data_IF_407308865414
#
_entry.id   IF_407308865414
#
_cell.length_a   1.000
_cell.length_b   1.000
_cell.length_c   1.000
_cell.angle_alpha   90.00
_cell.angle_beta   90.00
_cell.angle_gamma   90.00
#
_symmetry.space_group_name_H-M   'P 1'
#
loop_
_entity.id
_entity.type
_entity.pdbx_description
1 polymer ?
#
# COMPACT_ATOMS: atom_id res chain seq x y z
N UNK A 1 -25.84 -8.74 -5.77
CA UNK A 1 -24.89 -9.55 -5.89
C UNK A 1 -23.25 -9.61 -6.39
N UNK A 2 -23.32 -8.84 -6.91
CA UNK A 2 -21.88 -8.38 -7.38
C UNK A 2 -21.02 -7.43 -6.29
N UNK A 3 -21.63 -6.48 -5.68
CA UNK A 3 -21.54 -5.69 -4.53
C UNK A 3 -20.80 -7.23 -3.46
N UNK A 4 -21.80 -7.83 -2.99
CA UNK A 4 -21.08 -8.61 -1.99
C UNK A 4 -19.83 -9.66 -2.39
N UNK A 5 -19.56 -9.68 -3.65
CA UNK A 5 -18.71 -10.52 -4.12
C UNK A 5 -17.20 -9.67 -4.02
N UNK A 6 -17.48 -8.70 -4.80
CA UNK A 6 -16.65 -7.15 -4.75
C UNK A 6 -15.90 -6.96 -2.72
N UNK A 7 -17.27 -7.05 -2.03
CA UNK A 7 -16.78 -7.22 -0.68
C UNK A 7 -15.94 -8.59 0.10
N UNK A 8 -16.50 -9.86 -0.13
CA UNK A 8 -15.74 -10.74 -0.06
C UNK A 8 -14.13 -10.77 -0.28
N UNK A 9 -14.39 -10.28 -1.78
CA UNK A 9 -12.74 -10.38 -2.59
C UNK A 9 -11.97 -9.36 -1.67
N UNK A 10 -12.52 -8.14 -1.71
CA UNK A 10 -11.50 -7.54 -0.87
C UNK A 10 -10.95 -7.60 0.65
N UNK A 11 -12.44 -8.39 1.00
CA UNK A 11 -11.59 -8.91 2.24
C UNK A 11 -10.62 -10.24 2.87
N UNK A 12 -10.66 -10.70 1.49
CA UNK A 12 -10.14 -12.29 1.53
C UNK A 12 -8.39 -11.34 1.14
N UNK A 13 -8.16 -10.63 0.25
CA UNK A 13 -7.33 -10.30 -0.58
C UNK A 13 -6.49 -8.92 0.98
N UNK A 14 -6.99 -8.16 1.44
CA UNK A 14 -6.57 -7.86 2.15
C UNK A 14 -6.07 -8.37 3.55
N UNK A 15 -6.85 -9.72 3.78
CA UNK A 15 -5.80 -10.44 4.88
C UNK A 15 -5.47 -10.91 5.40
N UNK A 16 -4.46 -11.25 3.34
CA UNK A 16 -3.46 -11.96 3.06
C UNK A 16 -2.18 -10.29 3.60
N UNK A 17 -3.26 -9.24 3.44
CA UNK A 17 -1.81 -8.34 4.00
C UNK A 17 -1.91 -8.42 5.49
N UNK A 18 -2.63 -8.18 6.14
CA UNK A 18 -3.32 -7.72 7.52
C UNK A 18 -2.50 -9.32 7.97
N UNK A 19 -2.46 -10.05 7.38
CA UNK A 19 -1.89 -11.11 8.36
C UNK A 19 -0.05 -11.45 8.52
N UNK A 20 0.11 -11.01 7.20
CA UNK A 20 2.28 -10.66 7.56
C UNK A 20 2.27 -9.01 7.89
N UNK A 21 1.42 -8.06 8.02
CA UNK A 21 1.53 -6.94 9.00
C UNK A 21 1.50 -7.84 10.46
N UNK A 22 0.42 -8.22 10.83
CA UNK A 22 0.53 -8.84 12.51
C UNK A 22 1.82 -9.74 12.68
N UNK A 23 2.11 -10.54 11.22
CA UNK A 23 3.39 -11.18 12.19
C UNK A 23 4.42 -10.42 12.06
N UNK A 24 4.73 -9.01 11.31
CA UNK A 24 5.61 -7.90 11.58
C UNK A 24 5.71 -7.58 12.78
N UNK A 25 4.26 -6.85 13.47
CA UNK A 25 4.22 -6.54 14.87
C UNK A 25 4.72 -7.92 15.77
N UNK A 26 4.29 -8.85 15.98
CA UNK A 26 4.49 -9.96 16.87
C UNK A 26 6.14 -10.24 16.64
N UNK A 27 7.09 -10.02 15.70
CA UNK A 27 8.52 -10.03 15.65
C UNK A 27 8.93 -9.10 16.05
N UNK A 28 8.09 -7.88 15.74
CA UNK A 28 9.11 -6.71 16.58
C UNK A 28 9.06 -6.76 18.26
N UNK A 29 7.69 -6.86 18.47
CA UNK A 29 7.48 -7.30 19.95
C UNK A 29 8.50 -8.39 20.53
N UNK A 30 8.88 -9.31 19.79
CA UNK A 30 9.70 -10.65 20.12
C UNK A 30 10.85 -9.84 20.45
N UNK A 31 11.20 -9.38 19.59
CA UNK A 31 12.99 -8.73 19.51
C UNK A 31 13.16 -7.27 20.63
N UNK A 32 11.97 -6.58 20.72
CA UNK A 32 12.22 -5.50 21.20
C UNK A 32 11.62 -5.26 22.64
N UNK A 33 10.80 -6.19 22.62
CA UNK A 33 9.92 -6.58 23.83
C UNK A 33 8.89 -5.07 24.01
N UNK A 34 8.57 -4.61 23.20
CA UNK A 34 8.36 -3.19 23.10
C UNK A 34 7.71 -3.19 21.52
N UNK A 35 6.38 -2.22 21.13
CA UNK A 35 6.09 -2.02 19.93
C UNK A 35 5.63 -0.30 20.01
N UNK A 36 6.39 0.26 20.55
CA UNK A 36 6.39 1.91 21.10
C UNK A 36 8.01 2.11 20.52
N UNK A 37 7.43 3.41 18.79
CA UNK A 37 8.31 3.82 17.91
C UNK A 37 9.67 4.12 18.64
N UNK A 38 9.45 5.58 19.56
CA UNK A 38 10.71 5.65 19.81
C UNK A 38 11.59 4.96 20.37
N UNK A 39 11.27 3.70 21.09
CA UNK A 39 12.52 2.62 21.96
C UNK A 39 12.75 1.81 20.54
N UNK A 40 11.90 1.05 19.68
CA UNK A 40 12.05 0.34 18.66
C UNK A 40 13.14 1.35 17.87
N UNK A 41 12.91 2.19 17.14
CA UNK A 41 14.27 3.30 16.48
C UNK A 41 15.47 3.44 17.15
N UNK A 42 15.37 3.45 18.34
CA UNK A 42 16.85 3.58 19.22
C UNK A 42 17.72 2.12 19.19
N UNK A 43 16.61 1.55 19.37
CA UNK A 43 17.41 -0.01 19.94
C UNK A 43 17.60 -0.95 18.21
N UNK A 44 17.19 -0.43 16.83
CA UNK A 44 17.33 -0.66 15.65
C UNK A 44 18.76 -1.28 15.13
N UNK A 45 20.09 -0.18 15.28
CA UNK A 45 21.40 -0.26 15.22
C UNK A 45 21.99 -1.64 16.23
N UNK A 46 21.46 -1.73 17.09
CA UNK A 46 21.89 -3.09 17.89
C UNK A 46 21.96 -4.26 17.08
N UNK A 47 20.51 -4.36 16.40
CA UNK A 47 20.06 -5.86 16.08
C UNK A 47 20.27 -5.65 14.35
N UNK A 48 21.33 -4.64 13.57
CA UNK A 48 21.60 -5.03 12.60
C UNK A 48 21.97 -6.03 11.65
N UNK A 49 23.15 -6.82 12.72
CA UNK A 49 23.70 -8.38 12.27
C UNK A 49 22.60 -9.38 13.24
N UNK A 50 21.61 -9.35 13.63
CA UNK A 50 20.84 -9.95 14.62
C UNK A 50 19.93 -10.86 13.00
N UNK A 51 20.77 -12.33 13.16
CA UNK A 51 19.68 -13.46 12.21
C UNK A 51 18.75 -14.07 13.27
N UNK A 52 17.96 -14.35 12.54
CA UNK A 52 16.92 -15.37 12.57
C UNK A 52 16.42 -16.55 11.76
N UNK A 53 15.96 -17.73 12.37
CA UNK A 53 15.88 -18.85 11.61
C UNK A 53 14.19 -19.01 11.18
N UNK A 54 14.01 -18.59 10.03
CA UNK A 54 12.62 -18.26 9.25
C UNK A 54 12.26 -19.20 8.35
N UNK A 55 11.64 -19.98 8.53
CA UNK A 55 10.88 -21.39 7.88
C UNK A 55 12.32 -22.63 7.20
N UNK A 56 13.01 -22.20 8.54
CA UNK A 56 14.14 -23.18 8.11
C UNK A 56 15.78 -22.05 7.43
N UNK A 57 15.41 -20.74 7.28
CA UNK A 57 16.43 -19.94 6.25
C UNK A 57 17.04 -19.44 7.08
N UNK A 58 18.06 -18.65 7.32
CA UNK A 58 18.94 -17.26 8.09
C UNK A 58 18.38 -16.67 7.39
N UNK A 59 17.33 -15.76 8.12
CA UNK A 59 17.58 -14.04 7.79
C UNK A 59 17.73 -13.31 8.47
N UNK A 60 18.26 -12.22 7.93
CA UNK A 60 18.33 -10.98 9.07
C UNK A 60 17.29 -10.81 9.66
N UNK A 61 16.76 -10.38 10.97
CA UNK A 61 15.83 -9.82 11.65
C UNK A 61 15.15 -8.26 11.25
N UNK A 62 15.82 -7.51 10.98
CA UNK A 62 15.57 -6.40 10.09
C UNK A 62 14.82 -6.05 8.83
N UNK A 63 15.59 -7.01 7.69
CA UNK A 63 15.10 -7.63 6.76
C UNK A 63 13.31 -8.05 6.62
N UNK A 64 13.80 -8.91 7.45
CA UNK A 64 12.44 -9.77 7.30
C UNK A 64 11.33 -8.61 8.47
N UNK A 65 11.61 -7.81 9.36
CA UNK A 65 10.54 -6.98 9.97
C UNK A 65 10.05 -5.99 8.79
N UNK A 66 11.06 -5.68 8.35
CA UNK A 66 10.64 -4.75 7.05
C UNK A 66 9.64 -5.50 5.87
N UNK A 67 10.31 -6.91 5.68
CA UNK A 67 9.33 -7.31 4.71
C UNK A 67 8.06 -7.70 5.07
N UNK A 68 7.64 -8.12 6.03
CA UNK A 68 6.43 -8.53 6.87
C UNK A 68 5.27 -7.27 6.74
N UNK A 69 6.07 -6.12 7.38
CA UNK A 69 5.54 -4.61 7.42
C UNK A 69 5.14 -4.19 5.92
N UNK A 70 6.03 -4.36 4.94
CA UNK A 70 5.58 -4.22 3.63
C UNK A 70 4.61 -5.13 2.92
N UNK A 71 4.68 -6.37 3.35
CA UNK A 71 3.30 -7.26 3.21
C UNK A 71 1.90 -6.79 3.44
N UNK A 72 2.07 -5.86 4.82
CA UNK A 72 0.42 -5.40 4.95
C UNK A 72 0.17 -4.07 4.44
N UNK A 73 1.51 -3.13 3.95
CA UNK A 73 1.31 -2.29 3.01
C UNK A 73 0.94 -2.68 1.84
N UNK A 74 1.25 -3.75 1.05
CA UNK A 74 1.11 -3.87 -0.21
C UNK A 74 -0.98 -4.31 -0.19
N UNK A 75 -1.11 -4.83 0.34
CA UNK A 75 -2.21 -5.10 0.60
C UNK A 75 -3.22 -3.69 1.00
N UNK A 76 -3.20 -3.01 1.77
CA UNK A 76 -3.80 -1.61 1.86
C UNK A 76 -3.50 -0.93 0.68
N UNK A 77 -2.69 -0.97 -0.15
CA UNK A 77 -2.15 0.24 -1.04
C UNK A 77 -2.24 -0.15 -2.23
N UNK A 78 -3.12 -1.46 -2.84
CA UNK A 78 -3.43 -1.91 -3.88
C UNK A 78 -1.93 -2.21 -4.74
N UNK A 79 -0.61 -2.88 -4.11
CA UNK A 79 0.45 -3.13 -4.91
C UNK A 79 0.04 -4.67 -5.67
N UNK A 80 1.12 -4.27 -6.63
CA UNK A 80 1.05 -5.91 -7.34
C UNK A 80 1.12 -6.88 -6.78
N UNK A 81 0.13 -8.10 -7.04
CA UNK A 81 -0.62 -9.62 -6.67
C UNK A 81 -1.35 -8.92 -5.62
N UNK A 82 -1.70 -8.10 -4.57
CA UNK A 82 -2.30 -7.28 -3.89
C UNK A 82 -3.75 -6.03 -4.16
N UNK A 83 -3.56 -6.00 -5.53
CA UNK A 83 -4.33 -5.40 -5.76
C UNK A 83 -5.75 -5.46 -6.53
N UNK A 84 -6.27 -6.45 -6.77
CA UNK A 84 -7.39 -6.79 -7.75
C UNK A 84 -8.17 -6.39 -6.65
N UNK A 85 -8.15 -6.58 -5.52
CA UNK A 85 -9.50 -5.74 -5.23
C UNK A 85 -9.81 -4.29 -5.04
N UNK A 86 -9.00 -3.67 -5.64
CA UNK A 86 -8.93 -2.27 -5.65
C UNK A 86 -10.23 -1.84 -6.82
N UNK A 87 -9.76 -2.24 -8.05
CA UNK A 87 -10.83 -1.92 -9.18
C UNK A 87 -12.82 -2.64 -9.00
N UNK A 88 -12.71 -3.44 -8.15
CA UNK A 88 -13.95 -4.20 -7.94
C UNK A 88 -14.53 -3.62 -6.63
N UNK A 89 -13.96 -2.72 -5.83
CA UNK A 89 -14.41 -1.62 -4.94
C UNK A 89 -15.20 -0.61 -5.38
N UNK A 90 -14.88 -0.21 -6.69
CA UNK A 90 -16.16 0.31 -7.54
C UNK A 90 -17.54 0.18 -7.80
N UNK A 91 -18.01 -1.36 -7.28
CA UNK A 91 -19.39 -1.11 -7.24
C UNK A 91 -19.97 -0.39 -5.72
N UNK A 92 -19.17 0.02 -4.79
CA UNK A 92 -19.54 1.44 -4.02
C UNK A 92 -19.85 2.15 -4.45
N UNK A 93 -21.00 3.42 -3.60
CA UNK A 93 -21.49 4.67 -4.24
C UNK A 93 -20.37 5.36 -4.01
N UNK A 94 -20.26 6.71 -5.16
CA UNK A 94 -18.91 7.18 -5.81
C UNK A 94 -18.33 7.84 -4.27
N UNK A 95 -19.11 8.61 -3.69
CA UNK A 95 -18.86 9.52 -2.62
C UNK A 95 -17.90 8.69 -1.43
N UNK A 96 -17.96 7.20 -1.41
CA UNK A 96 -17.16 6.29 -0.59
C UNK A 96 -16.18 5.94 -1.51
N UNK A 97 -16.46 5.67 -2.76
CA UNK A 97 -14.88 5.75 -3.98
C UNK A 97 -13.85 5.91 -3.45
N UNK A 98 -14.63 7.94 -3.80
CA UNK A 98 -13.80 8.92 -3.47
C UNK A 98 -12.94 9.07 -2.04
N UNK A 99 -13.62 8.92 -1.11
CA UNK A 99 -12.66 8.86 0.72
C UNK A 99 -11.66 7.64 0.58
N UNK A 100 -12.11 6.20 -0.26
CA UNK A 100 -11.30 5.07 0.33
C UNK A 100 -10.29 5.28 -0.56
N UNK A 101 -10.25 5.62 -2.48
CA UNK A 101 -8.94 5.94 -3.12
C UNK A 101 -8.53 7.37 -2.90
N UNK A 102 -8.99 8.31 -2.06
CA UNK A 102 -7.85 9.58 -2.02
C UNK A 102 -7.52 9.51 -1.04
N UNK A 103 -7.83 9.34 0.26
CA UNK A 103 -6.79 9.79 1.68
C UNK A 103 -6.73 8.63 2.64
N UNK A 104 -8.07 7.77 2.70
CA UNK A 104 -8.06 7.02 3.67
C UNK A 104 -6.82 5.36 3.86
N UNK A 105 -8.16 4.34 3.00
CA UNK A 105 -7.29 3.16 3.42
C UNK A 105 -6.45 3.05 2.27
N UNK A 106 -6.00 3.64 0.85
CA UNK A 106 -4.86 2.93 0.12
C UNK A 106 -3.76 3.87 0.05
N UNK A 107 -3.46 5.17 1.22
CA UNK A 107 -2.76 5.58 1.60
C UNK A 107 -2.05 5.10 2.75
N UNK A 108 -2.77 4.18 3.31
CA UNK A 108 -2.24 3.93 4.79
C UNK A 108 -0.82 2.84 4.71
N UNK A 109 -0.28 2.08 3.74
CA UNK A 109 0.62 1.78 3.37
C UNK A 109 1.80 2.27 2.94
N UNK A 110 1.42 3.17 2.13
CA UNK A 110 2.34 4.61 1.90
C UNK A 110 3.15 5.12 3.07
N UNK A 111 2.04 5.75 4.11
CA UNK A 111 2.03 6.41 5.61
C UNK A 111 3.27 5.05 6.43
N UNK A 112 2.84 3.87 6.15
CA UNK A 112 3.47 3.00 7.52
C UNK A 112 4.78 3.27 6.76
N UNK A 113 5.30 2.30 5.28
CA UNK A 113 6.65 2.98 4.52
C UNK A 113 7.34 4.13 5.29
N UNK A 114 7.00 4.90 5.20
CA UNK A 114 7.27 6.65 5.64
C UNK A 114 7.49 6.55 7.06
N UNK A 115 6.79 6.02 7.73
CA UNK A 115 6.40 6.12 8.97
C UNK A 115 7.48 5.44 9.98
N UNK A 116 7.81 4.19 9.18
CA UNK A 116 8.84 3.19 9.69
C UNK A 116 10.40 3.48 9.15
N UNK A 117 10.26 4.60 8.30
CA UNK A 117 11.54 5.09 7.53
C UNK A 117 12.71 4.51 8.63
N UNK A 118 13.15 4.75 9.76
CA UNK A 118 14.15 4.61 10.47
C UNK A 118 14.55 3.40 10.80
N UNK A 119 13.28 2.28 10.56
CA UNK A 119 13.97 1.02 10.54
C UNK A 119 13.94 0.93 8.91
N UNK A 120 13.57 0.76 7.85
CA UNK A 120 13.42 0.43 6.49
C UNK A 120 15.26 0.89 5.96
N UNK A 121 15.93 1.85 6.46
CA UNK A 121 17.18 2.64 5.91
C UNK A 121 18.16 1.35 6.31
N UNK A 122 17.75 0.37 7.53
CA UNK A 122 18.92 -0.36 7.85
C UNK A 122 18.55 -1.70 6.72
N UNK A 123 17.41 -1.95 6.22
CA UNK A 123 17.64 -2.89 5.15
C UNK A 123 17.23 -2.83 3.71
N UNK A 124 18.77 -2.37 2.90
CA UNK A 124 18.91 -2.45 1.37
C UNK A 124 17.70 -3.23 0.83
N UNK A 125 17.91 -4.96 1.12
CA UNK A 125 16.87 -5.64 0.71
C UNK A 125 15.88 -5.06 0.36
N UNK A 126 14.82 -4.80 1.68
CA UNK A 126 13.58 -4.15 1.90
C UNK A 126 13.30 -3.26 0.75
N UNK A 127 14.30 -2.20 1.29
CA UNK A 127 14.13 -1.01 0.19
C UNK A 127 13.94 -0.79 -1.63
N UNK A 128 14.94 -2.05 -1.61
CA UNK A 128 15.24 -2.59 -3.40
C UNK A 128 13.97 -3.21 -3.94
N UNK A 129 12.94 -4.15 -2.75
CA UNK A 129 11.93 -5.18 -3.41
C UNK A 129 10.78 -3.95 -2.77
N UNK A 130 10.39 -2.73 -2.75
CA UNK A 130 10.09 -1.51 -2.48
C UNK A 130 10.09 -1.38 -3.72
N UNK A 131 10.96 -0.76 -4.50
CA UNK A 131 11.68 0.16 -5.32
C UNK A 131 10.31 -0.73 -6.49
N UNK A 132 11.68 -2.39 -6.63
CA UNK A 132 10.91 -2.85 -7.63
C UNK A 132 8.96 -3.02 -8.05
N UNK A 133 8.72 -3.01 -6.38
CA UNK A 133 7.17 -3.65 -6.73
C UNK A 133 6.56 -2.46 -6.78
N UNK A 134 7.00 -1.09 -6.47
CA UNK A 134 6.21 0.50 -6.74
C UNK A 134 6.23 0.53 -8.10
N UNK A 135 7.59 0.43 -8.96
CA UNK A 135 7.70 0.44 -10.08
C UNK A 135 6.73 -0.51 -11.08
N UNK A 136 6.87 -1.66 -10.81
CA UNK A 136 6.44 -2.70 -11.51
C UNK A 136 4.48 -2.44 -11.61
N UNK A 137 4.51 -1.79 -10.18
CA UNK A 137 3.09 -1.75 -10.26
C UNK A 137 2.32 -0.53 -10.89
N UNK A 138 3.13 0.62 -10.70
CA UNK A 138 3.30 1.96 -11.78
C UNK A 138 2.93 1.48 -12.92
N UNK A 139 3.73 0.74 -13.42
CA UNK A 139 3.42 -0.15 -15.16
C UNK A 139 2.56 -0.22 -15.56
N UNK A 140 2.21 -1.91 -14.43
CA UNK A 140 1.05 -2.06 -14.76
C UNK A 140 -0.36 -1.20 -14.58
N UNK A 141 -0.21 -0.92 -13.71
CA UNK A 141 -1.62 -0.48 -13.53
C UNK A 141 -2.25 0.55 -14.44
N UNK A 142 -0.70 1.47 -14.65
CA UNK A 142 -1.18 2.52 -15.66
C UNK A 142 -1.33 1.77 -17.48
N UNK A 143 -0.99 0.92 -17.50
CA UNK A 143 -1.21 -0.12 -19.00
C UNK A 143 -2.12 -0.85 -18.60
N UNK A 144 -2.70 -1.24 -17.90
CA UNK A 144 -4.45 -1.20 -17.55
C UNK A 144 -5.75 -0.66 -17.27
N UNK A 145 -5.19 0.50 -16.99
CA UNK A 145 -6.29 2.20 -16.71
C UNK A 145 -6.45 2.14 -18.30
N UNK A 146 -5.45 2.20 -19.44
CA UNK A 146 -5.73 2.61 -21.09
C UNK A 146 -6.49 1.70 -21.80
N UNK A 147 -7.01 0.70 -21.28
CA UNK A 147 -8.02 -0.13 -21.93
C UNK A 147 -9.26 -0.14 -20.76
N UNK A 148 -9.33 0.18 -19.63
CA UNK A 148 -10.76 -0.04 -19.21
C UNK A 148 -11.81 0.92 -20.06
N UNK A 149 -12.85 0.70 -19.90
CA UNK A 149 -14.23 1.69 -20.22
C UNK A 149 -15.14 2.38 -19.07
N UNK A 150 -14.83 1.51 -17.80
CA UNK A 150 -15.80 2.19 -16.83
C UNK A 150 -14.84 3.15 -16.47
N UNK A 151 -15.43 4.51 -16.25
CA UNK A 151 -14.67 5.58 -15.57
C UNK A 151 -14.15 5.53 -14.18
N UNK A 152 -14.54 4.97 -13.70
CA UNK A 152 -14.65 4.76 -11.79
C UNK A 152 -13.26 3.52 -12.12
N UNK A 153 -13.33 2.73 -13.02
CA UNK A 153 -11.62 1.42 -12.72
C UNK A 153 -10.85 2.70 -13.67
N UNK A 154 -10.91 3.33 -14.69
CA UNK A 154 -9.94 4.01 -15.04
C UNK A 154 -9.10 4.63 -13.78
N UNK A 155 -10.20 5.44 -12.80
CA UNK A 155 -9.39 6.22 -11.81
C UNK A 155 -9.29 5.36 -11.20
N UNK A 156 -9.80 4.40 -10.64
CA UNK A 156 -8.98 3.27 -9.75
C UNK A 156 -8.02 2.53 -10.27
N UNK A 157 -7.45 2.44 -11.47
CA UNK A 157 -5.93 1.62 -11.97
C UNK A 157 -5.50 2.65 -11.62
N UNK A 158 -5.33 4.28 -12.14
CA UNK A 158 -4.62 5.37 -11.68
C UNK A 158 -4.39 5.83 -10.55
N UNK A 159 -4.97 5.45 -9.68
CA UNK A 159 -4.77 5.27 -8.19
C UNK A 159 -3.66 4.36 -7.87
N UNK A 160 -3.95 3.12 -8.41
CA UNK A 160 -3.12 1.55 -7.81
C UNK A 160 -1.68 2.44 -8.68
N UNK A 161 -1.49 2.80 -9.85
CA UNK A 161 0.12 3.44 -10.59
C UNK A 161 0.40 4.76 -9.58
N UNK A 162 -0.31 5.44 -9.14
CA UNK A 162 -0.32 6.98 -8.40
C UNK A 162 0.98 5.94 -7.34
N UNK A 163 0.14 5.24 -6.23
CA UNK A 163 0.50 4.22 -5.10
C UNK A 163 1.96 3.92 -5.30
N UNK A 164 1.79 2.87 -5.87
CA UNK A 164 3.18 2.52 -7.33
C UNK A 164 4.45 3.80 -7.13
N UNK A 165 4.07 4.70 -7.56
CA UNK A 165 5.35 5.90 -7.91
C UNK A 165 5.54 6.41 -6.22
N UNK A 166 4.74 6.16 -5.18
CA UNK A 166 4.73 6.65 -4.00
C UNK A 166 5.87 5.27 -3.45
N UNK A 167 5.31 4.46 -3.76
CA UNK A 167 6.48 3.01 -2.93
C UNK A 167 7.43 3.23 -3.73
N UNK A 168 7.77 3.42 -5.36
CA UNK A 168 9.09 3.43 -5.84
C UNK A 168 9.72 5.17 -5.26
N UNK A 169 9.19 5.94 -4.71
CA UNK A 169 10.35 7.31 -4.20
C UNK A 169 10.50 6.79 -2.62
N UNK A 170 9.58 6.14 -2.25
CA UNK A 170 10.03 5.70 -0.58
C UNK A 170 11.25 4.46 -0.54
N UNK A 171 10.69 3.33 -1.58
CA UNK A 171 11.80 2.16 -1.99
C UNK A 171 13.39 3.31 -1.99
N UNK A 172 13.55 4.41 -3.00
CA UNK A 172 14.89 5.17 -2.93
C UNK A 172 15.14 5.94 -1.81
N UNK A 173 14.75 5.87 -0.93
CA UNK A 173 15.21 6.96 0.07
C UNK A 173 14.14 7.79 0.22
N UNK A 174 13.38 8.56 -0.85
CA UNK A 174 12.99 10.23 -0.94
C UNK A 174 11.39 10.12 -0.33
N UNK A 175 11.72 9.70 1.08
CA UNK A 175 10.46 9.59 2.23
C UNK A 175 9.31 11.12 1.72
N UNK A 176 10.31 12.21 1.78
CA UNK A 176 9.81 13.43 1.42
C UNK A 176 8.72 13.67 0.21
N UNK A 177 9.46 13.34 -1.01
CA UNK A 177 8.77 13.12 -2.08
C UNK A 177 7.26 12.58 -2.00
N UNK A 178 7.50 10.91 -1.31
CA UNK A 178 6.47 10.17 -1.38
C UNK A 178 5.27 10.59 -0.57
N UNK A 179 5.63 11.16 0.35
CA UNK A 179 4.60 12.32 1.40
C UNK A 179 3.87 13.60 0.85
N UNK A 180 4.58 14.32 -0.09
CA UNK A 180 4.36 15.27 -0.79
C UNK A 180 2.83 14.84 -2.02
N UNK A 181 3.43 13.76 -2.43
CA UNK A 181 2.76 12.98 -3.30
C UNK A 181 1.55 12.59 -3.12
N UNK A 182 1.74 11.94 -1.27
CA UNK A 182 0.97 11.83 -1.11
C UNK A 182 -0.40 12.80 -0.79
N UNK A 183 0.09 13.98 -0.58
CA UNK A 183 -0.90 14.49 -0.17
C UNK A 183 -1.85 15.49 -0.99
N UNK A 184 -1.09 15.61 -2.25
CA UNK A 184 -1.77 16.36 -3.49
C UNK A 184 -2.37 15.34 -4.41
N UNK A 185 -1.99 14.13 -3.78
CA UNK A 185 -3.06 13.17 -4.61
C UNK A 185 -4.55 12.62 -4.00
N UNK A 186 -4.43 13.10 -2.94
CA UNK A 186 -5.74 13.10 -1.95
C UNK A 186 -6.55 14.42 -2.45
N UNK A 187 -6.18 15.24 -2.98
CA UNK A 187 -6.75 16.56 -3.20
C UNK A 187 -7.57 15.72 -4.87
N UNK A 188 -6.59 15.64 -5.50
CA UNK A 188 -6.66 15.58 -6.61
C UNK A 188 -7.53 14.64 -7.26
N UNK A 189 -7.47 12.94 -6.33
CA UNK A 189 -8.47 11.55 -6.52
C UNK A 189 -9.60 11.82 -6.12
N UNK A 190 -10.09 12.67 -5.31
CA UNK A 190 -10.86 13.52 -4.26
C UNK A 190 -11.97 14.33 -5.87
N UNK A 191 -11.03 14.99 -5.99
CA UNK A 191 -11.89 15.44 -7.42
C UNK A 191 -12.11 14.72 -8.24
N UNK A 192 -11.59 13.89 -8.78
CA UNK A 192 -11.86 13.00 -10.13
C UNK A 192 -12.68 12.25 -9.94
N UNK A 193 -13.28 11.57 -8.93
CA UNK A 193 -14.20 10.77 -7.98
C UNK A 193 -15.50 11.51 -7.78
N UNK A 194 -15.17 12.51 -7.61
CA UNK A 194 -16.26 13.07 -7.41
C UNK A 194 -17.12 13.84 -8.80
N UNK A 195 -16.03 14.19 -9.59
CA UNK A 195 -16.18 14.48 -10.66
C UNK A 195 -16.98 13.61 -11.57
N UNK A 196 -16.49 12.43 -11.89
CA UNK A 196 -17.00 11.05 -12.28
C UNK A 196 -18.31 10.98 -11.76
N UNK A 197 -18.46 10.76 -10.64
CA UNK A 197 -19.79 10.80 -10.28
C UNK A 197 -20.72 11.59 -10.77
N UNK A 198 -20.51 13.36 -10.77
CA UNK A 198 -21.32 14.25 -11.84
C UNK A 198 -21.70 13.80 -12.90
N UNK A 199 -20.88 13.12 -13.89
CA UNK A 199 -20.71 12.79 -14.99
C UNK A 199 -22.04 11.85 -15.00
N UNK A 200 -21.14 10.51 -14.37
CA UNK A 200 -22.71 9.75 -14.44
C UNK A 200 -24.11 10.29 -13.73
N UNK A 201 -23.99 10.53 -12.94
CA UNK A 201 -25.37 11.16 -12.44
C UNK A 201 -26.05 11.93 -13.73
N UNK A 202 -25.10 12.73 -14.29
CA UNK A 202 -25.98 13.62 -15.52
C UNK A 202 -25.98 12.79 -16.65
N UNK A 203 -25.70 11.84 -16.99
CA UNK A 203 -26.00 10.65 -17.83
C UNK A 203 -27.24 9.51 -17.54
N UNK A 204 -27.51 9.75 -16.65
CA UNK A 204 -28.48 9.08 -16.25
C UNK A 204 -28.40 7.55 -15.49
N UNK A 205 -27.29 7.68 -14.81
CA UNK A 205 -26.49 6.54 -14.62
C UNK A 205 -26.08 5.38 -16.12
N UNK A 206 -26.29 5.87 -16.75
CA UNK A 206 -25.46 5.08 -18.14
C UNK A 206 -24.24 4.71 -18.31
#
# INVERSE_FOLDING_TARGET
ESANAAAIKAFLVNRVGDFGFALGIFLIFYIFGTVNYNEVFQEIPEIINRELVFIGINVNAVDLICLLLFVGAMGKSAQIFLHTWLPDAMEGPTPVSALIHAATMVTAGVFLVVRCSPIYEYSELALSIITIVGMATAFFAASVALVQTDIKKIIAYSTCSQLGYMFFAAGVGAYSVAMFHLFTHAFFKALLFLGAGSVIHAFHDE
#
